data_IF_817414633871
#
_entry.id   IF_817414633871
#
_cell.length_a   1.000
_cell.length_b   1.000
_cell.length_c   1.000
_cell.angle_alpha   90.00
_cell.angle_beta   90.00
_cell.angle_gamma   90.00
#
_symmetry.space_group_name_H-M   'P 1'
#
loop_
_entity.id
_entity.type
_entity.pdbx_description
1 polymer ?
#
# COMPACT_ATOMS: atom_id res chain seq x y z
N UNK A 1 32.42 15.40 23.45
CA UNK A 1 30.91 16.50 22.89
C UNK A 1 30.21 15.25 21.89
N UNK A 2 30.00 14.75 22.01
CA UNK A 2 29.31 14.02 21.08
C UNK A 2 28.01 14.02 20.88
N UNK A 3 27.44 15.51 20.02
CA UNK A 3 25.98 15.93 20.50
C UNK A 3 25.27 14.98 19.83
N UNK A 4 24.36 14.99 20.33
CA UNK A 4 22.53 13.89 20.33
C UNK A 4 21.83 14.25 18.75
N UNK A 5 22.42 13.89 17.84
CA UNK A 5 21.87 13.68 17.12
C UNK A 5 20.92 13.06 16.69
N UNK A 6 19.76 13.25 17.41
CA UNK A 6 18.07 12.54 17.34
C UNK A 6 17.84 13.20 16.01
N UNK A 7 18.15 12.28 14.42
CA UNK A 7 17.48 12.77 13.51
C UNK A 7 16.11 12.58 13.43
N UNK A 8 15.66 13.84 13.27
CA UNK A 8 14.05 13.94 13.59
C UNK A 8 13.42 13.13 12.57
N UNK A 9 12.53 12.58 12.74
CA UNK A 9 11.95 11.64 12.21
C UNK A 9 11.16 12.36 10.79
N UNK A 10 11.70 11.26 9.07
CA UNK A 10 11.04 12.17 8.78
C UNK A 10 10.39 11.80 8.20
N UNK A 11 8.94 12.14 8.65
CA UNK A 11 7.53 12.30 8.24
C UNK A 11 6.96 12.70 7.03
N UNK A 12 6.62 12.00 6.14
CA UNK A 12 6.02 12.59 4.66
C UNK A 12 4.49 12.31 4.45
N UNK A 13 3.78 13.13 4.88
CA UNK A 13 2.08 12.66 3.90
C UNK A 13 2.01 13.34 3.01
N UNK A 14 1.35 13.02 2.17
CA UNK A 14 0.75 13.35 1.07
C UNK A 14 -0.57 13.30 0.53
N UNK A 15 -1.28 13.87 -0.33
CA UNK A 15 -2.41 13.35 -0.83
C UNK A 15 -2.23 13.57 -2.29
N UNK A 16 -2.19 12.36 -2.99
CA UNK A 16 -2.17 11.99 -4.09
C UNK A 16 -3.08 12.28 -5.42
N UNK A 17 -3.02 13.28 -6.23
CA UNK A 17 -3.80 13.21 -7.68
C UNK A 17 -4.10 11.96 -8.45
N UNK A 18 -5.46 11.87 -8.63
CA UNK A 18 -5.80 10.42 -9.13
C UNK A 18 -4.53 10.35 -10.54
N UNK A 19 -4.63 11.56 -11.22
CA UNK A 19 -4.14 11.43 -12.75
C UNK A 19 -2.42 11.24 -12.34
N UNK A 20 -1.79 11.27 -11.38
CA UNK A 20 -0.50 11.41 -10.96
C UNK A 20 -0.27 9.02 -11.05
N UNK A 21 -1.73 8.79 -10.94
CA UNK A 21 -1.70 7.62 -10.53
C UNK A 21 -1.30 6.41 -12.20
N UNK A 22 -0.33 5.82 -11.63
CA UNK A 22 -0.47 4.68 -13.24
C UNK A 22 -0.43 3.63 -12.76
N UNK A 23 -1.87 3.53 -13.44
CA UNK A 23 -2.88 2.64 -13.64
C UNK A 23 -3.19 1.51 -14.76
N UNK A 24 -2.51 0.10 -14.43
CA UNK A 24 -2.18 -0.24 -15.60
C UNK A 24 -3.34 -1.12 -16.20
N UNK A 25 -3.52 -1.09 -17.32
CA UNK A 25 -5.35 -1.89 -17.59
C UNK A 25 -5.03 -3.50 -18.24
N UNK A 26 -3.66 -3.87 -17.72
CA UNK A 26 -3.20 -5.35 -17.89
C UNK A 26 -3.62 -5.75 -16.71
N UNK A 27 -2.75 -5.18 -15.69
CA UNK A 27 -2.93 -5.41 -14.26
C UNK A 27 -4.86 -5.94 -13.77
N UNK A 28 -5.28 -4.69 -14.13
CA UNK A 28 -7.07 -4.54 -13.66
C UNK A 28 -7.42 -6.54 -14.58
N UNK A 29 -7.10 -6.53 -16.00
CA UNK A 29 -7.50 -7.38 -16.70
C UNK A 29 -6.65 -8.66 -15.80
N UNK A 30 -5.76 -8.99 -15.78
CA UNK A 30 -5.05 -10.19 -14.40
C UNK A 30 -5.92 -10.14 -13.40
N UNK A 31 -6.07 -8.69 -12.64
CA UNK A 31 -6.85 -9.34 -11.32
C UNK A 31 -8.40 -9.72 -11.72
N UNK A 32 -8.96 -9.85 -12.91
CA UNK A 32 -10.27 -10.09 -13.26
C UNK A 32 -10.18 -11.48 -13.87
N UNK A 33 -9.19 -12.33 -13.87
CA UNK A 33 -8.41 -13.07 -14.56
C UNK A 33 -8.17 -13.93 -16.00
N UNK A 34 -8.25 -12.53 -16.80
CA UNK A 34 -7.64 -12.41 -18.15
C UNK A 34 -6.35 -12.73 -17.74
N UNK A 35 -5.30 -13.59 -18.34
CA UNK A 35 -3.84 -13.92 -18.38
C UNK A 35 -3.13 -12.94 -19.57
N UNK A 36 -3.73 -13.64 -20.76
CA UNK A 36 -2.89 -13.25 -21.56
C UNK A 36 -4.12 -12.80 -23.20
N UNK A 37 -5.36 -12.92 -22.67
CA UNK A 37 -5.80 -12.85 -23.18
C UNK A 37 -6.42 -11.23 -23.18
N UNK A 38 -7.01 -10.21 -23.89
CA UNK A 38 -7.74 -9.36 -23.76
C UNK A 38 -8.99 -9.12 -23.84
N UNK A 39 -10.13 -8.65 -22.50
CA UNK A 39 -11.58 -8.77 -22.18
C UNK A 39 -12.25 -8.53 -22.95
N UNK A 40 -13.25 -9.10 -23.59
CA UNK A 40 -14.81 -8.49 -24.65
C UNK A 40 -14.87 -7.11 -24.57
N UNK A 41 -14.91 -6.01 -25.39
CA UNK A 41 -15.15 -5.00 -25.29
C UNK A 41 -16.18 -4.10 -24.68
N UNK A 42 -17.21 -4.64 -24.61
CA UNK A 42 -17.88 -4.32 -23.52
C UNK A 42 -17.59 -4.57 -21.71
N UNK A 43 -16.91 -5.70 -21.36
CA UNK A 43 -15.98 -5.05 -19.91
C UNK A 43 -14.98 -4.44 -19.85
N UNK A 44 -14.08 -4.07 -21.03
CA UNK A 44 -13.31 -2.86 -21.70
C UNK A 44 -13.72 -1.73 -21.18
N UNK A 45 -15.07 -1.54 -21.64
CA UNK A 45 -15.76 -0.17 -22.07
C UNK A 45 -16.24 0.08 -20.28
N UNK A 46 -16.58 -1.12 -19.46
CA UNK A 46 -17.22 -1.11 -18.11
C UNK A 46 -15.58 -0.48 -17.15
N UNK A 47 -14.93 -1.33 -17.51
CA UNK A 47 -13.39 -0.51 -16.58
C UNK A 47 -13.05 0.38 -16.86
N UNK A 48 -13.22 1.33 -17.92
CA UNK A 48 -12.86 2.72 -18.00
C UNK A 48 -13.68 3.69 -17.48
N UNK A 49 -14.84 3.12 -17.75
CA UNK A 49 -16.37 3.95 -16.80
C UNK A 49 -16.24 4.11 -15.40
N UNK A 50 -15.91 2.66 -14.85
CA UNK A 50 -15.51 2.88 -13.47
C UNK A 50 -13.98 3.61 -13.51
N UNK A 51 -13.29 3.34 -13.83
CA UNK A 51 -11.97 4.04 -13.52
C UNK A 51 -12.50 5.88 -13.77
N UNK A 52 -13.10 6.44 -14.27
CA UNK A 52 -13.11 7.55 -14.77
C UNK A 52 -14.61 8.08 -13.21
N UNK A 53 -15.22 7.20 -13.09
CA UNK A 53 -16.09 7.35 -12.03
C UNK A 53 -15.30 7.54 -10.74
N UNK A 54 -14.25 6.65 -10.50
CA UNK A 54 -13.31 6.30 -9.10
C UNK A 54 -12.11 7.51 -9.20
N UNK A 55 -12.13 7.91 -10.69
CA UNK A 55 -11.38 9.23 -10.48
C UNK A 55 -11.99 10.52 -9.75
N UNK A 56 -13.19 10.55 -10.18
CA UNK A 56 -13.65 11.21 -9.72
C UNK A 56 -13.71 11.63 -7.84
N UNK A 57 -13.98 10.35 -7.40
CA UNK A 57 -14.53 9.87 -6.11
C UNK A 57 -13.25 9.79 -5.45
N UNK A 58 -12.44 9.24 -5.52
CA UNK A 58 -11.16 8.65 -4.96
C UNK A 58 -10.26 9.47 -4.45
N UNK A 59 -10.07 9.63 -3.27
CA UNK A 59 -8.85 10.64 -2.67
C UNK A 59 -7.50 9.84 -2.03
N UNK A 60 -6.95 9.20 -3.30
CA UNK A 60 -5.42 9.08 -2.60
C UNK A 60 -4.67 9.15 -1.99
N UNK A 61 -4.24 8.70 -0.71
CA UNK A 61 -2.85 9.45 -0.22
C UNK A 61 -2.02 8.43 0.36
N UNK A 62 -1.01 8.95 0.72
CA UNK A 62 -0.02 8.23 1.22
C UNK A 62 1.07 9.11 2.13
N UNK A 63 1.66 7.78 3.29
CA UNK A 63 2.95 8.42 4.14
C UNK A 63 3.63 7.36 4.46
N UNK A 64 5.02 8.08 5.00
CA UNK A 64 6.05 7.37 5.14
C UNK A 64 6.71 8.02 6.23
N UNK A 65 7.34 7.15 7.23
CA UNK A 65 8.84 7.81 8.06
C UNK A 65 9.78 6.38 7.93
N UNK A 66 10.92 7.08 8.26
CA UNK A 66 11.95 6.69 8.12
C UNK A 66 12.62 6.20 9.41
N UNK A 67 13.30 5.20 9.50
CA UNK A 67 13.52 4.40 11.16
C UNK A 67 15.06 4.03 10.55
N UNK A 68 15.85 3.76 11.36
CA UNK A 68 17.29 3.44 11.29
C UNK A 68 16.76 1.80 11.90
N UNK A 69 17.51 1.09 11.29
CA UNK A 69 17.37 -0.09 11.58
C UNK A 69 18.13 -1.12 11.10
N UNK A 70 18.10 -2.88 11.47
CA UNK A 70 18.89 -3.80 11.00
C UNK A 70 18.25 -4.99 10.87
N UNK A 71 18.97 -5.91 10.06
CA UNK A 71 18.44 -7.29 10.33
C UNK A 71 19.50 -7.86 11.43
N UNK A 72 18.71 -8.72 12.51
CA UNK A 72 18.85 -9.29 13.19
C UNK A 72 19.37 -10.51 12.92
N UNK A 73 18.97 -11.26 12.60
CA UNK A 73 18.94 -12.81 11.95
C UNK A 73 17.91 -12.85 10.72
N UNK A 74 18.11 -14.59 10.19
CA UNK A 74 17.82 -14.58 9.01
C UNK A 74 15.67 -14.76 8.81
N UNK A 75 15.04 -14.14 10.16
CA UNK A 75 13.79 -14.33 9.91
C UNK A 75 13.36 -12.95 11.09
N UNK A 76 13.91 -12.31 11.47
CA UNK A 76 13.88 -11.24 12.30
C UNK A 76 14.78 -9.56 11.95
N UNK A 77 14.29 -8.39 12.07
CA UNK A 77 14.81 -7.10 11.87
C UNK A 77 13.97 -6.37 12.92
N UNK A 78 14.86 -5.47 13.05
CA UNK A 78 14.57 -4.26 13.99
C UNK A 78 14.88 -3.05 13.52
N UNK A 79 13.14 -2.23 13.36
CA UNK A 79 13.18 -0.94 12.57
C UNK A 79 12.87 0.08 14.08
N UNK A 80 13.53 1.17 14.57
CA UNK A 80 13.42 1.63 15.08
C UNK A 80 13.36 1.09 16.44
N UNK A 81 12.32 1.16 17.37
CA UNK A 81 12.42 0.16 18.52
C UNK A 81 11.72 -0.96 18.66
N UNK A 82 11.40 -1.80 17.00
CA UNK A 82 10.00 -2.26 17.25
C UNK A 82 11.28 -3.75 16.61
N UNK A 83 10.68 -5.20 16.73
CA UNK A 83 11.02 -6.06 16.10
C UNK A 83 10.00 -6.74 15.45
N UNK A 84 10.45 -7.06 14.19
CA UNK A 84 9.56 -7.78 13.47
C UNK A 84 10.38 -9.18 13.04
N UNK A 85 9.17 -10.21 13.41
CA UNK A 85 9.61 -11.51 12.30
C UNK A 85 8.70 -11.53 11.28
N UNK A 86 9.79 -11.04 9.81
CA UNK A 86 9.38 -10.97 8.78
C UNK A 86 9.67 -12.42 7.88
N UNK A 87 10.67 -13.09 8.40
CA UNK A 87 10.46 -14.68 8.19
C UNK A 87 11.79 -14.63 7.09
N UNK A 88 12.02 -16.26 6.78
CA UNK A 88 13.54 -16.10 6.37
C UNK A 88 13.56 -16.17 4.44
N UNK A 89 12.20 -15.42 3.93
CA UNK A 89 12.20 -14.79 2.77
C UNK A 89 12.51 -13.46 2.36
N UNK A 90 11.86 -13.08 3.20
CA UNK A 90 12.04 -11.27 3.05
C UNK A 90 13.19 -10.79 4.66
N UNK A 91 13.39 -11.40 4.91
CA UNK A 91 14.92 -10.76 6.25
C UNK A 91 16.19 -10.58 5.40
N UNK A 92 16.30 -11.54 4.48
CA UNK A 92 17.76 -11.54 3.31
C UNK A 92 17.45 -10.36 2.76
N UNK A 93 16.02 -10.02 2.22
CA UNK A 93 16.18 -9.00 1.27
C UNK A 93 16.50 -7.69 1.73
N UNK A 94 16.47 -7.62 3.13
CA UNK A 94 17.57 -6.04 3.99
C UNK A 94 18.74 -6.52 4.18
N UNK A 95 19.13 -6.98 3.31
CA UNK A 95 20.33 -7.63 4.00
C UNK A 95 21.40 -6.13 3.42
N UNK A 96 21.97 -5.59 4.84
CA UNK A 96 22.86 -4.39 4.49
C UNK A 96 21.57 -3.21 4.40
N UNK A 97 20.62 -3.45 5.32
CA UNK A 97 19.58 -2.25 5.01
C UNK A 97 19.97 -1.19 6.62
N UNK A 98 20.23 -0.19 6.43
CA UNK A 98 20.19 0.58 7.57
C UNK A 98 19.03 1.51 7.80
N UNK A 99 18.49 2.09 6.77
CA UNK A 99 17.15 2.70 7.29
C UNK A 99 16.18 1.94 6.75
N UNK A 100 15.02 2.08 7.39
CA UNK A 100 13.74 1.54 7.07
C UNK A 100 12.81 2.60 6.79
N UNK A 101 12.22 2.39 5.33
CA UNK A 101 10.70 3.78 4.93
C UNK A 101 9.93 3.09 4.93
N UNK A 102 8.63 3.14 6.72
CA UNK A 102 7.69 2.18 7.01
C UNK A 102 6.41 3.51 6.29
N UNK A 103 5.88 2.63 5.66
CA UNK A 103 4.74 3.68 5.00
C UNK A 103 2.94 2.98 5.14
N UNK A 104 2.39 3.64 4.90
CA UNK A 104 0.64 3.20 4.81
C UNK A 104 0.37 4.14 3.23
N UNK A 105 -0.67 3.57 2.82
CA UNK A 105 -0.89 4.26 1.28
C UNK A 105 -2.44 4.03 1.33
N UNK A 106 -3.60 4.75 0.70
CA UNK A 106 -4.89 4.47 0.84
C UNK A 106 -5.17 4.57 -0.21
N UNK A 107 -6.65 4.04 -1.67
CA UNK A 107 -7.23 4.77 -2.48
C UNK A 107 -8.00 5.68 -1.84
N UNK A 108 -7.95 5.81 -0.14
CA UNK A 108 -9.47 6.47 0.15
C UNK A 108 -10.63 6.07 0.84
N UNK A 109 -11.70 6.37 1.57
CA UNK A 109 -12.44 5.65 2.02
C UNK A 109 -14.20 5.60 0.99
N UNK A 110 -13.75 6.98 -0.37
CA UNK A 110 -14.64 6.93 -1.31
C UNK A 110 -14.74 5.51 -2.06
N UNK A 111 -13.96 5.07 -2.23
CA UNK A 111 -13.70 4.22 -2.93
C UNK A 111 -14.62 2.67 -2.43
N UNK A 112 -14.65 2.94 -0.77
CA UNK A 112 -15.59 2.09 -0.15
C UNK A 112 -16.90 1.83 -0.19
N UNK A 113 -17.42 2.92 -0.27
CA UNK A 113 -18.35 4.02 -0.73
C UNK A 113 -18.95 3.28 -2.24
N UNK A 114 -18.12 3.50 -2.87
CA UNK A 114 -18.05 3.06 -4.58
C UNK A 114 -18.57 1.63 -4.30
N UNK A 115 -18.15 0.90 -3.60
CA UNK A 115 -18.64 -0.54 -3.63
C UNK A 115 -19.81 -1.22 -3.13
N UNK A 116 -19.88 0.14 -1.94
CA UNK A 116 -21.13 -0.33 -0.75
C UNK A 116 -22.15 -0.16 -2.30
N UNK A 117 -22.40 0.95 -2.93
CA UNK A 117 -23.52 1.18 -3.67
C UNK A 117 -23.32 0.44 -5.03
N UNK A 118 -22.53 -0.58 -5.35
CA UNK A 118 -22.90 -0.99 -6.63
C UNK A 118 -23.52 -2.56 -5.74
N UNK A 119 -22.55 -3.16 -4.37
CA UNK A 119 -23.94 -4.04 -3.76
C UNK A 119 -24.94 -3.87 -3.57
N UNK A 120 -25.36 -2.25 -2.93
CA UNK A 120 -26.62 -2.66 -2.76
C UNK A 120 -27.90 -2.19 -4.16
N UNK A 121 -26.96 -2.25 -5.34
CA UNK A 121 -27.80 -2.56 -6.31
C UNK A 121 -28.14 -3.85 -7.20
N UNK A 122 -27.33 -4.35 -6.41
CA UNK A 122 -26.75 -6.00 -6.63
C UNK A 122 -26.21 -5.92 -8.19
N UNK A 123 -25.43 -5.32 -8.36
CA UNK A 123 -24.59 -5.62 -9.61
C UNK A 123 -23.11 -6.39 -9.09
N UNK A 124 -23.20 -7.62 -9.19
CA UNK A 124 -22.06 -8.18 -8.53
C UNK A 124 -21.10 -8.36 -9.20
N UNK A 125 -21.19 -8.17 -10.80
CA UNK A 125 -20.36 -8.06 -11.30
C UNK A 125 -19.49 -6.96 -11.60
N UNK A 126 -20.41 -5.61 -11.08
CA UNK A 126 -19.52 -4.37 -11.25
C UNK A 126 -18.50 -3.75 -9.78
N UNK A 127 -19.41 -5.57 -8.75
CA UNK A 127 -18.77 -5.22 -7.87
C UNK A 127 -17.44 -5.81 -7.72
N UNK A 128 -17.41 -7.15 -8.87
CA UNK A 128 -15.99 -7.69 -9.09
C UNK A 128 -15.06 -7.31 -9.53
N UNK A 129 -15.87 -6.03 -10.75
CA UNK A 129 -14.14 -5.23 -11.48
C UNK A 129 -14.17 -4.42 -10.55
N UNK A 130 -14.85 -3.55 -9.57
CA UNK A 130 -14.67 -2.77 -8.85
C UNK A 130 -13.22 -3.28 -7.92
N UNK A 131 -13.23 -4.34 -7.51
CA UNK A 131 -12.66 -5.32 -6.62
C UNK A 131 -11.13 -4.93 -7.41
N UNK A 132 -11.10 -5.81 -8.54
CA UNK A 132 -9.94 -5.64 -9.55
C UNK A 132 -9.16 -4.40 -9.87
N UNK A 133 -10.44 -3.27 -10.12
CA UNK A 133 -9.76 -2.06 -10.29
C UNK A 133 -9.59 -1.42 -9.10
N UNK A 134 -9.67 -1.38 -7.90
CA UNK A 134 -9.40 -0.86 -6.33
C UNK A 134 -7.73 -1.09 -5.91
N UNK A 135 -7.41 -2.65 -6.43
CA UNK A 135 -6.50 -3.88 -6.13
C UNK A 135 -5.12 -2.37 -6.83
N UNK A 136 -5.56 -2.46 -7.98
CA UNK A 136 -4.69 -1.69 -9.02
C UNK A 136 -4.52 -0.26 -8.47
N UNK A 137 -5.58 0.58 -7.82
CA UNK A 137 -5.50 1.52 -7.80
C UNK A 137 -4.50 1.72 -6.21
N UNK A 138 -4.38 0.68 -5.34
CA UNK A 138 -3.74 0.56 -3.78
C UNK A 138 -2.24 0.65 -4.64
N UNK A 139 -1.86 -0.59 -5.28
CA UNK A 139 -0.90 -0.19 -5.84
C UNK A 139 -0.21 0.44 -6.63
N UNK A 140 -0.37 0.94 -7.43
CA UNK A 140 -0.26 2.53 -7.88
C UNK A 140 -0.27 3.29 -7.27
N UNK A 141 -1.10 3.40 -5.52
CA UNK A 141 -0.69 4.54 -4.60
C UNK A 141 0.88 3.72 -3.94
N UNK A 142 1.13 2.78 -3.81
CA UNK A 142 2.60 2.24 -3.39
C UNK A 142 3.67 2.96 -4.45
N UNK A 143 3.63 2.52 -5.31
CA UNK A 143 4.34 3.06 -6.65
C UNK A 143 4.85 4.39 -6.76
N UNK A 144 3.57 5.56 -6.29
CA UNK A 144 3.74 6.60 -6.24
C UNK A 144 4.30 7.45 -5.34
N UNK A 145 4.36 6.83 -4.06
CA UNK A 145 4.60 6.89 -2.79
C UNK A 145 6.30 6.59 -2.62
N UNK A 146 6.79 5.59 -3.52
CA UNK A 146 7.80 5.41 -3.80
C UNK A 146 8.78 6.30 -4.56
N UNK A 147 8.09 6.08 -5.55
CA UNK A 147 8.40 7.41 -6.39
C UNK A 147 9.62 8.97 -5.99
N UNK A 148 8.01 9.41 -4.86
CA UNK A 148 8.22 10.20 -4.23
C UNK A 148 9.50 10.17 -2.77
N UNK A 149 9.69 9.02 -2.16
CA UNK A 149 9.91 8.87 -1.24
C UNK A 149 11.88 8.74 -2.07
N UNK A 150 12.01 8.67 -3.56
CA UNK A 150 13.46 8.04 -4.29
C UNK A 150 13.76 9.70 -5.04
N UNK A 151 12.64 10.77 -5.15
CA UNK A 151 13.11 12.17 -5.22
C UNK A 151 13.83 12.53 -4.24
N UNK A 152 13.69 12.51 -2.73
CA UNK A 152 14.04 12.70 -1.67
C UNK A 152 15.17 12.29 -0.95
N UNK A 153 15.27 10.80 -1.57
CA UNK A 153 16.63 9.96 -0.79
C UNK A 153 17.17 9.34 -1.61
N UNK A 154 17.68 10.04 -2.53
CA UNK A 154 17.85 9.00 -3.69
C UNK A 154 19.67 8.14 -3.85
N UNK A 155 18.84 6.81 -2.79
CA UNK A 155 19.15 6.09 -2.52
C UNK A 155 18.62 4.70 -2.97
N UNK A 156 19.61 3.65 -2.58
CA UNK A 156 19.33 1.71 -3.59
C UNK A 156 18.17 1.89 -2.60
N UNK A 157 17.52 1.51 -2.79
CA UNK A 157 16.19 0.86 -2.18
C UNK A 157 15.52 -0.84 -2.35
N UNK A 158 15.07 -1.71 -1.39
CA UNK A 158 14.22 -3.21 -2.11
C UNK A 158 12.75 -2.49 -2.62
N UNK A 159 12.39 -4.07 -3.01
CA UNK A 159 11.08 -3.83 -3.14
C UNK A 159 10.50 -3.58 -1.75
N UNK A 160 8.99 -2.92 -2.11
CA UNK A 160 8.51 -2.91 -0.84
C UNK A 160 8.00 -4.28 -0.32
N UNK A 161 7.77 -4.15 1.05
CA UNK A 161 6.76 -6.12 1.68
C UNK A 161 5.82 -5.55 2.13
N UNK A 162 5.20 -6.09 2.70
CA UNK A 162 3.77 -5.96 3.53
C UNK A 162 3.80 -7.70 4.03
N UNK A 163 3.50 -7.21 5.61
CA UNK A 163 2.75 -8.02 6.43
C UNK A 163 1.64 -8.85 5.65
N UNK A 164 1.66 -10.11 5.76
CA UNK A 164 0.53 -11.47 5.08
C UNK A 164 0.99 -11.10 4.25
N UNK A 165 2.39 -11.28 3.46
CA UNK A 165 3.08 -11.75 2.37
C UNK A 165 4.31 -12.55 2.30
N UNK A 166 4.51 -13.32 1.93
CA UNK A 166 6.28 -14.18 2.05
C UNK A 166 6.33 -14.20 3.24
N UNK A 167 5.17 -15.24 4.25
CA UNK A 167 5.48 -15.25 5.62
C UNK A 167 5.57 -14.45 6.07
N UNK A 168 5.64 -13.23 6.64
CA UNK A 168 5.51 -11.91 7.34
C UNK A 168 3.87 -12.56 7.60
N UNK A 169 3.60 -12.73 9.05
CA UNK A 169 2.35 -12.57 9.77
C UNK A 169 1.26 -11.49 9.29
N UNK A 170 0.39 -11.68 9.02
CA UNK A 170 -0.57 -9.99 9.07
C UNK A 170 -0.60 -9.61 10.46
N UNK A 171 -0.75 -10.23 11.40
CA UNK A 171 -0.56 -9.55 12.46
C UNK A 171 0.05 -8.44 13.52
N UNK A 172 1.57 -8.67 12.50
CA UNK A 172 2.53 -7.59 12.52
C UNK A 172 2.26 -6.48 12.45
N UNK A 173 1.03 -5.96 11.54
CA UNK A 173 0.83 -4.84 11.02
C UNK A 173 0.35 -3.94 12.02
N UNK A 174 -0.13 -4.64 13.64
CA UNK A 174 -0.34 -4.02 14.67
C UNK A 174 1.20 -3.74 15.02
N UNK A 175 2.11 -4.03 15.06
CA UNK A 175 3.16 -3.44 15.60
C UNK A 175 3.75 -2.19 14.52
N UNK A 176 3.59 -3.05 13.19
CA UNK A 176 4.13 -1.77 12.09
C UNK A 176 3.36 -0.54 12.31
N UNK A 177 2.02 -0.31 12.55
CA UNK A 177 1.20 0.70 12.65
C UNK A 177 2.00 1.53 13.87
N UNK A 178 2.14 1.01 14.99
CA UNK A 178 2.95 2.01 16.14
C UNK A 178 4.34 2.50 16.24
N UNK A 179 4.44 2.30 14.52
CA UNK A 179 5.99 3.46 13.80
C UNK A 179 5.06 4.42 13.11
N UNK A 180 3.43 4.55 13.18
CA UNK A 180 2.76 5.02 12.26
C UNK A 180 2.33 6.30 12.95
N UNK A 181 2.12 7.16 12.80
CA UNK A 181 0.98 8.47 13.32
C UNK A 181 -0.23 7.58 14.12
N UNK A 182 -0.95 8.18 14.62
CA UNK A 182 -2.47 7.89 14.90
C UNK A 182 -3.22 7.66 13.71
N UNK A 183 -4.14 7.08 13.33
CA UNK A 183 -5.12 7.19 12.08
C UNK A 183 -4.09 7.49 10.73
N UNK A 184 -3.07 6.76 10.47
CA UNK A 184 -2.24 7.42 8.76
C UNK A 184 -3.30 6.58 7.65
N UNK A 185 -3.75 8.82 7.27
CA UNK A 185 -3.99 8.39 6.26
C UNK A 185 -5.38 8.39 6.16
N UNK A 186 -6.10 8.18 7.52
CA UNK A 186 -7.27 7.92 7.93
C UNK A 186 -7.57 6.17 7.97
N UNK A 187 -6.44 5.56 7.82
CA UNK A 187 -6.53 3.96 7.80
C UNK A 187 -6.36 3.57 9.12
N UNK A 188 -7.57 2.74 9.62
CA UNK A 188 -6.84 1.74 10.90
C UNK A 188 -7.46 0.34 10.57
N UNK A 189 -6.92 -0.09 11.29
CA UNK A 189 -6.78 -1.49 11.68
C UNK A 189 -8.17 -2.39 12.40
N UNK A 190 -8.90 -3.50 11.85
CA UNK A 190 -9.46 -3.93 12.26
C UNK A 190 -9.03 -4.95 14.00
N UNK A 191 -9.78 -6.07 14.41
CA UNK A 191 -9.56 -6.82 15.15
C UNK A 191 -8.67 -7.83 14.84
N UNK A 192 -8.46 -8.17 13.50
CA UNK A 192 -7.88 -9.07 12.74
C UNK A 192 -6.44 -8.64 12.15
N UNK A 193 -6.27 -7.27 12.47
CA UNK A 193 -5.61 -6.51 11.42
C UNK A 193 -5.36 -6.66 10.16
N UNK A 194 -6.80 -6.01 9.62
CA UNK A 194 -6.95 -6.08 8.26
C UNK A 194 -7.42 -4.10 8.16
N UNK A 195 -7.09 -3.53 6.94
CA UNK A 195 -7.04 -2.21 6.82
C UNK A 195 -8.31 -2.00 6.80
N UNK A 196 -9.41 -0.51 7.29
CA UNK A 196 -9.80 0.12 6.74
C UNK A 196 -9.49 1.68 5.95
N UNK A 197 -9.77 2.45 5.10
CA UNK A 197 -10.39 1.56 4.06
C UNK A 197 -9.98 0.21 3.62
N UNK A 198 -10.58 -0.42 2.68
CA UNK A 198 -9.99 -1.40 2.36
C UNK A 198 -9.62 -1.77 1.23
N UNK A 199 -9.00 -0.97 0.04
CA UNK A 199 -7.75 -0.46 -0.49
C UNK A 199 -7.11 0.33 -0.11
N UNK A 200 -5.82 -0.49 1.32
CA UNK A 200 -4.75 0.48 1.79
C UNK A 200 -3.83 -0.88 1.94
N UNK A 201 -2.62 -0.22 1.32
CA UNK A 201 -0.97 -1.12 1.72
C UNK A 201 -0.87 -0.32 2.73
N UNK A 202 0.06 -0.77 3.74
CA UNK A 202 0.70 -0.92 4.58
C UNK A 202 2.47 -1.83 4.38
N UNK A 203 3.88 -1.61 4.97
CA UNK A 203 4.78 -2.10 4.84
C UNK A 203 6.05 -1.52 4.99
#
# INVERSE_FOLDING_TARGET
YWGDKTMAEKEIHTRIPFCDLQIDRQEIYRAMGYREEVPEIQFREMVETMLEELAGLCRPQGLYRIYDGQVVDSGHIEVGQISFRVGKIIAPCFDKAEQFAVFVTTAGQEYDGYVKELKAKEDMVSVFMADAIGSVIAEACVTEVIKRLEKQIPLRHTYPYSPGYCGWNVKEQAALFQLLPENPCGVKLTDSCLMLPVKSVSG
#
